data_IF_696018881211
#
_entry.id   IF_696018881211
#
_cell.length_a   1.000
_cell.length_b   1.000
_cell.length_c   1.000
_cell.angle_alpha   90.00
_cell.angle_beta   90.00
_cell.angle_gamma   90.00
#
_symmetry.space_group_name_H-M   'P 1'
#
loop_
_entity.id
_entity.type
_entity.pdbx_description
1 polymer ?
#
# COMPACT_ATOMS: atom_id res chain seq x y z
N UNK A 1 5.75 -2.26 10.87
CA UNK A 1 4.93 -0.98 9.56
C UNK A 1 3.95 -1.30 9.81
N UNK A 2 3.40 -2.57 9.30
CA UNK A 2 1.85 -2.73 8.78
C UNK A 2 1.31 -4.10 9.55
N UNK A 3 1.59 -4.44 10.41
CA UNK A 3 1.68 -5.96 11.66
C UNK A 3 0.18 -5.65 12.12
N UNK A 4 -0.54 -4.59 12.39
CA UNK A 4 -1.98 -4.21 12.70
C UNK A 4 -2.75 -4.61 11.45
N UNK A 5 -2.74 -4.35 10.31
CA UNK A 5 -3.55 -4.38 9.23
C UNK A 5 -2.99 -6.25 8.86
N UNK A 6 -1.50 -6.42 9.24
CA UNK A 6 -1.46 -7.65 8.71
C UNK A 6 -2.07 -8.80 9.46
N UNK A 7 -2.64 -8.34 10.69
CA UNK A 7 -2.83 -9.50 11.91
C UNK A 7 -3.94 -9.68 11.52
N UNK A 8 -4.80 -8.55 11.27
CA UNK A 8 -6.36 -8.43 10.84
C UNK A 8 -6.68 -9.38 10.07
N UNK A 9 -5.58 -9.70 8.82
CA UNK A 9 -5.50 -10.22 7.93
C UNK A 9 -5.68 -11.39 7.81
N UNK A 10 -4.59 -12.23 8.45
CA UNK A 10 -4.15 -13.35 9.08
C UNK A 10 -5.29 -14.21 9.80
N UNK A 11 -5.96 -13.08 10.83
CA UNK A 11 -6.78 -13.60 12.03
C UNK A 11 -8.02 -13.72 11.14
N UNK A 12 -8.80 -13.55 10.03
CA UNK A 12 -9.33 -13.40 9.11
C UNK A 12 -9.57 -15.00 8.05
N UNK A 13 -8.05 -15.16 8.22
CA UNK A 13 -8.06 -16.50 6.96
C UNK A 13 -6.78 -16.66 5.71
N UNK A 14 -6.82 -15.29 5.63
CA UNK A 14 -5.65 -14.97 4.75
C UNK A 14 -4.12 -15.11 4.71
N UNK A 15 -3.86 -15.72 3.75
CA UNK A 15 -2.28 -15.71 3.78
C UNK A 15 -2.04 -14.14 3.53
N UNK A 16 -1.13 -14.23 3.89
CA UNK A 16 -0.18 -12.72 3.89
C UNK A 16 1.23 -12.87 3.33
N UNK A 17 1.58 -11.82 2.25
CA UNK A 17 3.35 -11.77 2.30
C UNK A 17 3.59 -10.30 2.39
N UNK A 18 4.48 -10.37 2.77
CA UNK A 18 5.07 -8.68 2.74
C UNK A 18 6.11 -9.09 2.19
N UNK A 19 6.37 -7.72 1.05
CA UNK A 19 7.64 -7.63 0.46
C UNK A 19 8.24 -6.52 1.05
N UNK A 20 9.39 -6.36 1.38
CA UNK A 20 10.33 -5.55 1.67
C UNK A 20 11.01 -4.56 0.56
N UNK A 21 11.16 -3.45 0.39
CA UNK A 21 12.04 -2.86 -0.60
C UNK A 21 13.31 -2.46 0.40
N UNK A 22 14.58 -3.45 0.27
CA UNK A 22 15.69 -2.99 0.91
C UNK A 22 16.20 -1.54 0.21
N UNK A 23 17.40 -0.75 0.75
CA UNK A 23 17.74 0.77 0.37
C UNK A 23 16.40 1.57 0.62
N UNK A 24 15.32 1.50 0.24
CA UNK A 24 14.09 2.17 0.36
C UNK A 24 13.50 2.28 1.45
N UNK A 25 13.72 1.32 2.35
CA UNK A 25 12.93 1.37 3.80
C UNK A 25 13.73 1.83 4.54
N UNK A 26 13.20 2.51 5.98
CA UNK A 26 14.33 2.90 6.57
C UNK A 26 15.34 2.15 7.42
N UNK A 27 15.09 1.02 7.46
CA UNK A 27 16.26 -0.40 7.08
C UNK A 27 15.39 -1.74 6.84
N UNK A 28 16.42 -2.35 6.49
CA UNK A 28 16.20 -3.91 6.52
C UNK A 28 17.16 -5.26 7.26
N UNK A 29 15.97 -5.49 8.33
CA UNK A 29 17.10 -6.64 8.96
C UNK A 29 17.46 -7.96 8.22
N UNK A 30 18.67 -8.44 7.79
CA UNK A 30 18.72 -9.63 6.90
C UNK A 30 18.71 -10.64 7.59
N UNK A 31 18.04 -12.14 7.06
CA UNK A 31 18.43 -13.32 8.15
C UNK A 31 19.62 -13.52 8.85
N UNK A 32 20.77 -12.65 8.46
CA UNK A 32 22.10 -12.81 9.11
C UNK A 32 22.43 -11.76 10.30
N UNK A 33 21.12 -10.84 10.47
CA UNK A 33 20.97 -10.02 11.77
C UNK A 33 21.33 -8.02 10.92
N UNK A 34 21.96 -8.50 9.75
CA UNK A 34 22.56 -7.21 9.19
C UNK A 34 21.44 -6.53 8.57
N UNK A 35 21.76 -4.60 9.64
CA UNK A 35 20.65 -3.94 9.23
C UNK A 35 21.37 -3.42 7.36
N UNK A 36 21.13 -2.94 6.62
CA UNK A 36 20.48 -2.72 5.57
C UNK A 36 19.53 -1.53 5.87
N UNK A 37 20.30 0.10 5.69
CA UNK A 37 20.07 1.37 6.09
C UNK A 37 19.21 1.85 4.85
N UNK A 38 18.36 2.67 4.85
CA UNK A 38 17.93 3.61 3.60
C UNK A 38 19.10 4.27 2.85
N UNK A 39 18.80 3.99 1.23
CA UNK A 39 19.91 4.24 0.77
C UNK A 39 19.90 6.37 1.18
N UNK A 40 20.87 6.82 0.50
CA UNK A 40 21.23 8.44 0.98
C UNK A 40 20.23 9.09 -0.57
N UNK A 41 20.62 8.14 -1.62
CA UNK A 41 19.07 8.55 -2.66
C UNK A 41 18.05 8.65 -2.17
N UNK A 42 17.55 7.34 -1.83
CA UNK A 42 15.83 7.78 -1.27
C UNK A 42 15.69 8.91 -0.25
N UNK A 43 16.88 9.16 0.67
CA UNK A 43 16.49 10.03 1.46
C UNK A 43 16.17 11.82 0.61
N UNK A 44 16.81 11.89 -0.55
CA UNK A 44 16.69 13.05 -1.15
C UNK A 44 15.88 13.24 -2.34
N UNK A 45 15.04 11.22 -2.31
CA UNK A 45 13.89 11.64 -3.36
C UNK A 45 13.09 11.95 -3.30
N UNK A 46 12.73 12.28 -1.77
CA UNK A 46 11.22 12.98 -1.83
C UNK A 46 10.62 14.57 -2.78
N UNK A 47 11.94 14.92 -3.25
CA UNK A 47 11.48 16.37 -4.12
C UNK A 47 11.98 15.60 -5.32
N UNK A 48 11.84 14.16 -5.96
CA UNK A 48 12.47 13.85 -7.76
C UNK A 48 11.28 12.94 -8.40
N UNK A 49 10.68 13.68 -9.05
CA UNK A 49 9.48 12.76 -9.76
C UNK A 49 9.75 11.55 -9.97
N UNK A 50 10.86 12.25 -11.27
CA UNK A 50 11.88 10.90 -12.11
C UNK A 50 12.02 10.15 -11.39
N UNK A 51 12.51 10.06 -10.36
CA UNK A 51 13.39 9.21 -9.21
C UNK A 51 12.12 8.14 -8.58
N UNK A 52 10.95 8.36 -8.54
CA UNK A 52 9.72 8.03 -7.93
C UNK A 52 9.21 6.78 -8.57
N UNK A 53 9.48 7.40 -10.24
CA UNK A 53 9.21 6.52 -10.95
C UNK A 53 9.52 4.97 -11.80
N UNK A 54 11.15 5.31 -11.37
CA UNK A 54 11.77 4.05 -11.51
C UNK A 54 11.63 3.17 -10.47
N UNK A 55 11.18 3.33 -9.35
CA UNK A 55 11.30 2.85 -8.22
C UNK A 55 9.55 2.02 -7.91
N UNK A 56 8.88 2.86 -8.80
CA UNK A 56 7.57 1.95 -9.02
C UNK A 56 7.78 0.99 -10.24
N UNK A 57 8.45 1.02 -10.89
CA UNK A 57 8.86 0.08 -12.24
C UNK A 57 9.82 -0.86 -11.44
N UNK A 58 11.03 -1.17 -10.54
CA UNK A 58 11.28 -2.13 -9.93
C UNK A 58 10.29 -2.72 -8.96
N UNK A 59 9.40 -1.91 -7.85
CA UNK A 59 8.41 -2.61 -7.58
C UNK A 59 7.55 -3.60 -8.34
N UNK A 60 7.32 -3.08 -9.50
CA UNK A 60 6.40 -3.83 -10.44
C UNK A 60 7.10 -5.10 -10.66
N UNK A 61 8.27 -4.92 -11.23
CA UNK A 61 9.08 -6.42 -11.36
C UNK A 61 9.66 -7.09 -10.26
N UNK A 62 9.37 -6.72 -8.56
CA UNK A 62 9.70 -7.16 -7.85
C UNK A 62 8.56 -8.69 -7.87
N UNK A 63 7.02 -7.45 -7.56
CA UNK A 63 5.82 -8.27 -7.10
C UNK A 63 5.53 -9.19 -8.20
N UNK A 64 5.92 -8.86 -9.65
CA UNK A 64 5.90 -10.43 -10.68
C UNK A 64 7.19 -11.44 -10.53
N UNK A 65 7.89 -11.19 -9.90
CA UNK A 65 9.32 -11.91 -9.94
C UNK A 65 8.44 -13.04 -8.31
N UNK A 66 7.79 -12.43 -7.16
CA UNK A 66 7.37 -12.74 -6.15
C UNK A 66 6.07 -13.77 -6.73
N UNK A 67 4.70 -12.80 -7.07
CA UNK A 67 3.94 -14.18 -8.08
C UNK A 67 4.46 -15.25 -8.66
N UNK A 68 5.11 -15.09 -9.25
CA UNK A 68 6.10 -16.67 -10.12
C UNK A 68 6.57 -17.49 -9.21
N UNK A 69 7.71 -16.69 -7.99
CA UNK A 69 8.04 -17.63 -7.06
C UNK A 69 6.97 -18.19 -6.30
N UNK A 70 5.75 -17.75 -5.60
CA UNK A 70 4.76 -18.05 -5.15
C UNK A 70 4.20 -19.55 -5.80
N UNK A 71 3.76 -19.24 -6.92
CA UNK A 71 3.30 -20.47 -7.96
C UNK A 71 4.39 -21.80 -7.92
N UNK A 72 5.43 -21.36 -8.03
CA UNK A 72 6.79 -22.57 -7.62
C UNK A 72 6.65 -23.01 -6.25
N UNK A 73 6.79 -22.48 -5.71
CA UNK A 73 6.76 -22.97 -4.26
C UNK A 73 5.29 -23.74 -3.88
N UNK A 74 4.66 -23.34 -4.03
CA UNK A 74 2.71 -23.89 -3.64
C UNK A 74 3.01 -25.06 -4.93
N UNK A 75 3.48 -25.62 -5.72
CA UNK A 75 3.36 -26.42 -6.70
C UNK A 75 4.59 -28.20 -6.15
N UNK A 76 5.81 -27.13 -5.58
CA UNK A 76 6.95 -28.04 -5.03
C UNK A 76 6.76 -28.44 -3.83
N UNK A 77 7.52 -29.88 -3.56
CA UNK A 77 7.51 -30.23 -2.28
C UNK A 77 7.89 -29.19 -1.17
N UNK A 78 7.14 -29.21 -0.04
CA UNK A 78 7.50 -27.98 1.05
C UNK A 78 6.51 -27.18 1.42
N UNK A 79 7.28 -26.24 2.35
CA UNK A 79 6.00 -25.72 3.70
C UNK A 79 4.71 -25.36 2.86
N UNK A 80 4.89 -24.38 1.64
CA UNK A 80 4.30 -24.25 0.96
C UNK A 80 3.21 -25.10 0.05
N UNK A 81 3.35 -25.92 -0.19
CA UNK A 81 2.98 -26.94 -0.97
C UNK A 81 1.27 -27.04 -0.86
N UNK A 82 0.71 -26.45 -2.14
CA UNK A 82 -0.96 -26.37 -1.73
C UNK A 82 -1.28 -25.27 -1.11
N UNK A 83 -0.91 -24.59 -0.07
CA UNK A 83 -1.31 -23.84 0.43
C UNK A 83 -1.85 -22.56 0.06
N UNK A 84 -1.23 -22.26 -0.85
CA UNK A 84 -2.10 -21.21 -1.03
C UNK A 84 -2.53 -21.52 -2.81
N UNK A 85 -4.27 -20.39 -2.32
CA UNK A 85 -5.02 -20.13 -3.35
C UNK A 85 -4.45 -19.18 -4.43
N UNK A 86 -3.42 -19.36 -5.86
CA UNK A 86 -3.47 -18.53 -6.52
C UNK A 86 -4.46 -17.86 -7.45
N UNK A 87 -5.06 -18.55 -7.13
CA UNK A 87 -6.37 -17.48 -8.24
C UNK A 87 -7.35 -16.53 -7.42
N UNK A 88 -6.94 -16.71 -6.24
CA UNK A 88 -8.03 -15.25 -5.01
C UNK A 88 -6.39 -14.55 -4.73
N UNK A 89 -6.00 -13.32 -5.16
CA UNK A 89 -4.80 -12.63 -4.87
C UNK A 89 -5.17 -11.17 -5.12
N UNK A 90 -5.03 -10.34 -3.85
CA UNK A 90 -4.82 -9.09 -4.03
C UNK A 90 -3.96 -8.38 -3.48
N UNK A 91 -3.45 -7.41 -3.65
CA UNK A 91 -2.40 -6.64 -3.65
C UNK A 91 -2.69 -5.33 -2.68
N UNK A 92 -2.22 -5.22 -1.58
CA UNK A 92 -2.45 -3.86 -0.88
C UNK A 92 -1.02 -3.27 -0.37
N UNK A 93 -1.37 -1.83 -0.90
CA UNK A 93 0.11 -0.98 -0.51
C UNK A 93 -0.14 -0.12 -0.02
N UNK A 94 0.64 1.05 1.26
CA UNK A 94 0.37 2.06 1.59
C UNK A 94 1.30 3.22 0.49
N UNK A 95 0.94 4.22 0.60
CA UNK A 95 1.81 5.44 -0.48
C UNK A 95 2.67 5.04 -1.29
N UNK A 96 3.48 4.84 -1.63
CA UNK A 96 4.44 4.63 -3.29
C UNK A 96 4.27 3.05 -3.07
N UNK A 97 3.88 2.01 -1.96
CA UNK A 97 3.25 0.75 -2.15
C UNK A 97 2.40 0.88 -2.72
N UNK A 98 1.16 1.60 -2.76
CA UNK A 98 -0.42 1.78 -3.17
C UNK A 98 0.04 2.11 -4.43
N UNK A 99 0.91 2.33 -5.47
CA UNK A 99 0.69 2.63 -6.54
C UNK A 99 0.59 1.72 -7.15
N UNK A 100 1.54 0.44 -6.87
CA UNK A 100 1.45 -0.84 -7.16
C UNK A 100 0.30 -1.90 -7.22
N UNK A 101 -0.73 -1.54 -6.07
CA UNK A 101 -1.64 -2.22 -5.69
C UNK A 101 -2.89 -2.24 -6.28
N UNK A 102 -3.97 -3.41 -5.88
CA UNK A 102 -5.27 -3.23 -5.60
C UNK A 102 -6.35 -2.92 -4.65
N UNK A 103 -5.73 -3.08 -3.60
CA UNK A 103 -6.19 -1.74 -2.19
C UNK A 103 -4.95 -0.59 -2.28
N UNK A 104 -5.44 0.25 -2.10
CA UNK A 104 -4.38 1.83 -2.32
C UNK A 104 -4.70 2.08 -1.12
N UNK A 105 -3.80 1.99 -0.16
CA UNK A 105 -3.84 2.46 1.47
C UNK A 105 -3.08 4.19 1.25
N UNK A 106 -3.66 5.29 0.97
CA UNK A 106 -3.47 7.23 1.28
C UNK A 106 -2.01 6.81 0.20
N UNK A 107 -2.13 6.31 -1.37
CA UNK A 107 -1.74 6.32 -2.33
C UNK A 107 -0.95 7.47 -2.74
N UNK A 108 0.32 7.56 -2.75
CA UNK A 108 1.09 8.94 -3.46
C UNK A 108 1.12 9.37 -4.26
N UNK A 109 1.86 10.47 -4.59
CA UNK A 109 0.85 11.49 -5.92
C UNK A 109 1.34 11.02 -7.53
N UNK A 110 2.40 10.18 -7.32
CA UNK A 110 2.73 9.24 -8.82
C UNK A 110 2.00 8.18 -9.57
N UNK A 111 0.85 8.26 -9.67
CA UNK A 111 -0.39 7.22 -9.73
C UNK A 111 -0.13 6.86 -11.31
N UNK A 112 -0.07 7.83 -11.94
CA UNK A 112 -0.30 7.16 -13.57
C UNK A 112 1.27 7.41 -14.68
N UNK A 113 1.98 6.71 -14.20
CA UNK A 113 2.10 6.02 -15.32
C UNK A 113 1.70 4.62 -15.95
N UNK A 114 0.74 4.19 -15.22
CA UNK A 114 0.12 3.36 -15.86
C UNK A 114 -0.46 2.94 -17.16
N UNK A 115 0.09 3.67 -18.38
CA UNK A 115 -0.66 3.78 -19.50
C UNK A 115 -0.08 2.66 -20.33
N UNK A 116 0.56 1.63 -19.73
CA UNK A 116 0.76 0.72 -20.29
C UNK A 116 0.87 -1.01 -19.61
N UNK A 117 0.19 -1.22 -19.26
CA UNK A 117 -0.29 -2.47 -18.67
C UNK A 117 -1.67 -2.86 -18.59
N UNK A 118 -2.28 -3.07 -19.73
CA UNK A 118 -3.30 -3.79 -19.59
C UNK A 118 -3.44 -4.94 -18.59
N UNK A 119 -4.20 -4.32 -17.55
CA UNK A 119 -5.01 -5.63 -16.39
C UNK A 119 -6.06 -6.09 -16.69
N UNK A 120 -5.87 -7.02 -17.74
CA UNK A 120 -7.06 -7.27 -18.30
C UNK A 120 -8.61 -8.09 -17.64
N UNK A 121 -7.66 -8.39 -15.73
CA UNK A 121 -8.77 -7.95 -14.73
C UNK A 121 -8.15 -7.00 -13.87
N UNK A 122 -8.90 -5.73 -13.92
CA UNK A 122 -8.64 -5.10 -12.82
C UNK A 122 -9.48 -5.16 -11.04
N UNK A 123 -8.26 -5.83 -10.43
CA UNK A 123 -9.31 -6.68 -9.39
C UNK A 123 -9.97 -5.15 -8.75
N UNK A 124 -10.83 -5.55 -7.98
CA UNK A 124 -11.86 -4.52 -7.11
C UNK A 124 -11.21 -3.29 -6.59
N UNK A 125 -10.87 -2.43 -6.69
CA UNK A 125 -10.32 -1.05 -6.18
C UNK A 125 -10.65 -0.41 -4.96
N UNK A 126 -10.38 -1.14 -3.75
CA UNK A 126 -10.91 -0.20 -2.48
C UNK A 126 -9.26 1.00 -2.66
N UNK A 127 -10.13 2.48 -2.33
CA UNK A 127 -9.17 3.47 -2.16
C UNK A 127 -9.34 3.97 -1.01
N UNK A 128 -8.47 3.69 0.34
CA UNK A 128 -8.82 4.36 0.96
C UNK A 128 -8.05 6.03 1.36
N UNK A 129 -8.63 6.93 1.59
CA UNK A 129 -7.68 8.41 1.57
C UNK A 129 -7.61 9.18 2.52
N UNK A 130 -6.37 9.79 3.10
CA UNK A 130 -6.38 10.69 4.55
C UNK A 130 -7.47 11.58 4.40
N UNK A 131 -7.82 12.42 6.02
CA UNK A 131 -9.16 13.01 5.70
C UNK A 131 -8.38 14.86 4.82
N UNK A 132 -9.80 15.44 4.39
CA UNK A 132 -9.47 16.41 3.33
C UNK A 132 -9.17 17.67 4.28
N UNK A 133 -8.94 17.35 5.95
CA UNK A 133 -8.33 18.89 6.68
C UNK A 133 -6.75 18.73 6.19
N UNK A 134 -6.13 17.11 6.32
CA UNK A 134 -4.96 17.81 6.31
C UNK A 134 -4.81 17.70 4.70
N UNK A 135 -5.50 17.79 3.91
CA UNK A 135 -4.68 18.31 2.38
C UNK A 135 -4.81 19.74 2.40
N UNK A 136 -5.53 20.69 3.53
CA UNK A 136 -4.80 22.00 3.40
C UNK A 136 -3.65 22.47 4.08
N UNK A 137 -3.08 21.14 5.02
CA UNK A 137 -1.87 21.45 5.80
C UNK A 137 -0.88 20.83 4.52
N UNK A 138 -1.16 19.91 3.75
CA UNK A 138 -0.31 19.43 2.49
C UNK A 138 -0.20 20.55 1.67
N UNK A 139 -1.03 21.64 1.39
CA UNK A 139 -0.69 22.67 0.61
C UNK A 139 0.43 23.76 1.11
N UNK A 140 0.28 23.85 2.15
CA UNK A 140 1.10 25.00 2.99
C UNK A 140 2.46 24.20 3.34
N UNK A 141 2.49 23.20 3.13
CA UNK A 141 4.19 22.52 3.17
C UNK A 141 5.05 21.84 1.78
N UNK A 142 3.95 21.87 1.48
CA UNK A 142 4.45 21.28 -0.35
C UNK A 142 4.34 22.23 -1.46
N UNK A 143 3.40 23.28 -0.79
CA UNK A 143 3.13 24.25 -2.52
C UNK A 143 2.19 24.06 -3.33
N UNK A 144 1.87 25.01 -4.29
CA UNK A 144 0.87 24.64 -4.92
C UNK A 144 0.52 23.86 -6.14
N UNK A 145 1.92 23.96 -6.85
CA UNK A 145 2.45 23.12 -8.17
C UNK A 145 2.09 21.69 -7.63
N UNK A 146 3.11 21.01 -6.36
CA UNK A 146 3.19 20.13 -5.96
C UNK A 146 1.43 19.58 -5.88
N UNK A 147 1.01 20.34 -5.13
CA UNK A 147 -0.97 19.91 -4.88
C UNK A 147 -1.66 19.61 -5.94
N UNK A 148 -1.69 20.52 -6.93
CA UNK A 148 -2.52 20.40 -8.19
C UNK A 148 -2.28 19.12 -8.87
N UNK A 149 -0.77 18.85 -9.42
CA UNK A 149 -0.63 17.58 -9.51
C UNK A 149 -0.60 15.77 -8.94
N UNK A 150 -1.21 16.46 -7.71
CA UNK A 150 -2.24 15.74 -7.02
C UNK A 150 -3.17 15.36 -7.07
N UNK A 151 -3.85 16.71 -7.08
CA UNK A 151 -5.38 16.34 -8.17
C UNK A 151 -5.83 15.66 -8.99
N UNK A 152 -4.98 16.52 -10.16
CA UNK A 152 -4.92 16.06 -11.24
C UNK A 152 -4.88 14.53 -11.41
N UNK A 153 -3.85 13.75 -10.68
CA UNK A 153 -3.95 12.22 -10.19
C UNK A 153 -4.64 11.75 -9.59
N UNK A 154 -5.17 11.91 -8.65
CA UNK A 154 -6.90 11.72 -8.54
C UNK A 154 -7.86 11.82 -9.28
N UNK A 155 -8.05 12.27 -9.68
CA UNK A 155 -9.17 12.94 -10.78
C UNK A 155 -8.62 11.66 -11.85
N UNK A 156 -7.82 11.20 -12.14
CA UNK A 156 -6.91 10.66 -13.38
C UNK A 156 -7.54 8.87 -12.67
N UNK A 157 -7.27 8.88 -11.46
CA UNK A 157 -7.29 8.02 -11.04
C UNK A 157 -8.97 7.26 -10.71
N UNK A 158 -9.80 8.57 -10.23
CA UNK A 158 -11.15 8.18 -10.19
C UNK A 158 -11.93 7.85 -11.26
N UNK A 159 -11.07 8.90 -12.78
CA UNK A 159 -12.16 8.50 -14.08
C UNK A 159 -11.66 6.57 -14.49
N UNK A 160 -10.59 5.96 -14.30
CA UNK A 160 -9.73 5.16 -14.83
C UNK A 160 -10.43 3.90 -13.73
N UNK A 161 -11.36 4.04 -12.77
CA UNK A 161 -11.85 3.24 -11.65
C UNK A 161 -12.75 3.30 -12.62
N UNK A 162 -12.60 2.01 -13.31
CA UNK A 162 -14.32 1.53 -14.50
C UNK A 162 -14.14 -0.08 -13.85
N UNK A 163 -15.04 -0.22 -13.17
CA UNK A 163 -15.66 -1.35 -12.07
C UNK A 163 -16.15 -1.30 -10.85
N UNK A 164 -16.31 -2.13 -9.76
CA UNK A 164 -16.64 -2.36 -8.70
C UNK A 164 -15.10 -1.62 -7.79
N UNK A 165 -15.57 -0.27 -7.90
CA UNK A 165 -14.08 0.74 -6.97
C UNK A 165 -15.05 1.25 -6.45
N UNK A 166 -14.08 1.51 -4.51
CA UNK A 166 -14.80 2.48 -3.91
C UNK A 166 -13.66 3.23 -3.39
N UNK A 167 -14.26 4.84 -3.17
CA UNK A 167 -12.97 5.73 -2.25
C UNK A 167 -13.60 6.07 -1.37
N UNK A 168 -12.73 6.08 -0.22
CA UNK A 168 -13.17 6.41 1.01
C UNK A 168 -12.42 6.86 1.44
N UNK A 169 -12.89 8.43 2.32
CA UNK A 169 -12.04 9.20 2.98
C UNK A 169 -12.27 8.61 4.75
N UNK A 170 -10.98 8.73 5.39
CA UNK A 170 -11.34 8.09 6.28
C UNK A 170 -10.66 9.11 7.41
N UNK A 171 -12.27 9.97 7.95
CA UNK A 171 -11.71 11.02 8.87
C UNK A 171 -10.55 10.38 10.26
N UNK A 172 -10.10 12.24 10.38
CA UNK A 172 -8.97 12.27 10.97
C UNK A 172 -8.14 11.37 11.09
N UNK A 173 -7.51 10.63 9.77
CA UNK A 173 -6.59 9.61 9.37
C UNK A 173 -5.23 11.11 9.02
N UNK A 174 -4.22 10.82 9.22
CA UNK A 174 -3.78 11.22 8.50
C UNK A 174 -2.24 10.13 7.54
N UNK A 175 -1.49 10.61 6.91
CA UNK A 175 -0.76 9.89 6.10
C UNK A 175 -0.07 8.60 6.96
N UNK A 176 0.02 9.01 8.19
CA UNK A 176 1.41 8.06 8.98
C UNK A 176 -0.02 6.47 9.41
N UNK A 177 -1.25 7.26 9.59
CA UNK A 177 -2.74 6.24 10.03
C UNK A 177 -3.02 5.46 9.51
N UNK A 178 -1.65 5.04 8.42
CA UNK A 178 -2.15 3.90 7.46
C UNK A 178 -0.93 2.62 7.84
N UNK A 179 -0.25 3.13 8.92
CA UNK A 179 1.07 2.47 9.44
C UNK A 179 0.98 2.12 10.57
N UNK A 180 1.45 1.17 11.27
CA UNK A 180 2.11 1.11 12.96
C UNK A 180 2.94 2.32 13.70
N UNK A 181 3.52 3.23 12.87
CA UNK A 181 4.56 3.94 13.22
C UNK A 181 3.84 5.18 14.16
N UNK A 182 2.59 5.35 14.04
CA UNK A 182 2.31 6.29 15.21
C UNK A 182 1.95 5.78 16.58
N UNK A 183 1.42 4.40 16.61
CA UNK A 183 1.13 3.49 17.72
C UNK A 183 2.45 3.15 18.30
N UNK A 184 3.88 3.85 18.07
CA UNK A 184 5.03 3.95 18.94
C UNK A 184 5.54 4.90 19.11
N UNK A 185 4.95 5.85 18.80
CA UNK A 185 4.63 7.55 19.47
C UNK A 185 4.93 7.68 20.69
N UNK A 186 5.35 8.42 21.26
CA UNK A 186 5.06 8.98 22.70
C UNK A 186 4.03 9.52 23.28
N UNK A 187 3.20 10.23 22.31
CA UNK A 187 1.77 10.60 22.02
C UNK A 187 0.61 9.72 22.50
N UNK A 188 0.60 9.56 23.84
CA UNK A 188 -1.01 9.13 24.30
C UNK A 188 -2.07 8.97 23.17
N UNK A 189 -2.43 10.37 22.96
CA UNK A 189 -3.54 10.75 22.75
C UNK A 189 -3.63 10.03 20.97
N UNK A 190 -2.07 10.08 20.32
CA UNK A 190 -2.16 10.02 19.04
C UNK A 190 -2.22 8.70 18.94
N UNK A 191 -1.58 7.85 19.75
CA UNK A 191 -1.81 6.47 19.27
C UNK A 191 -2.76 5.67 19.82
N UNK A 192 -3.95 5.89 20.27
CA UNK A 192 -5.24 5.67 20.63
C UNK A 192 -5.94 6.00 19.58
N UNK A 193 -5.82 7.29 19.21
CA UNK A 193 -6.82 7.63 17.79
C UNK A 193 -6.47 6.30 16.74
N UNK A 194 -4.76 6.41 16.36
CA UNK A 194 -4.24 5.80 15.63
C UNK A 194 -5.06 4.19 15.61
N UNK A 195 -5.43 3.69 16.47
CA UNK A 195 -6.09 2.07 16.80
C UNK A 195 -7.50 2.60 16.72
N UNK A 196 -8.12 3.50 16.92
CA UNK A 196 -9.25 3.92 16.40
C UNK A 196 -9.21 3.52 14.65
N UNK A 197 -8.26 4.48 14.42
CA UNK A 197 -8.42 4.50 12.60
C UNK A 197 -8.18 2.73 12.05
N UNK A 198 -7.12 2.17 12.86
CA UNK A 198 -6.95 1.17 12.37
C UNK A 198 -7.94 0.06 11.83
N UNK A 199 -9.06 0.11 13.54
CA UNK A 199 -10.40 -0.98 13.82
C UNK A 199 -10.94 -0.50 12.45
N UNK A 200 -11.34 0.40 11.66
CA UNK A 200 -12.05 1.07 10.92
C UNK A 200 -11.12 0.68 9.54
N UNK A 201 -9.87 0.97 9.16
CA UNK A 201 -9.36 0.92 8.48
C UNK A 201 -9.58 -0.87 7.66
N UNK A 202 -8.59 -1.74 8.83
CA UNK A 202 -9.42 -3.30 8.82
C UNK A 202 -10.59 -3.82 8.59
N UNK A 203 -11.70 -3.53 9.38
CA UNK A 203 -13.28 -3.36 8.79
C UNK A 203 -13.07 -3.14 7.39
N UNK A 204 -13.18 -1.77 7.04
CA UNK A 204 -13.31 -1.73 5.50
C UNK A 204 -12.66 -2.72 4.73
N UNK A 205 -10.94 -2.82 5.35
CA UNK A 205 -10.46 -3.71 4.15
C UNK A 205 -11.03 -5.32 3.90
N UNK A 206 -11.44 -6.05 5.05
CA UNK A 206 -11.71 -7.23 5.20
C UNK A 206 -13.11 -6.77 4.15
N UNK A 207 -13.75 -6.30 4.63
CA UNK A 207 -15.44 -6.06 3.86
C UNK A 207 -15.21 -6.40 2.24
N UNK A 208 -14.22 -5.46 1.97
CA UNK A 208 -14.09 -5.66 0.56
C UNK A 208 -12.94 -6.98 -0.06
N UNK A 209 -12.26 -7.35 0.84
CA UNK A 209 -11.31 -8.90 0.19
C UNK A 209 -12.37 -10.07 0.85
N UNK A 210 -13.23 -10.00 1.50
CA UNK A 210 -14.31 -11.05 1.42
C UNK A 210 -15.14 -10.92 0.28
N UNK A 211 -15.94 -9.97 -0.20
CA UNK A 211 -16.67 -9.77 -1.40
C UNK A 211 -16.16 -10.23 -2.22
N UNK A 212 -15.05 -9.96 -2.47
CA UNK A 212 -14.38 -9.64 -3.75
C UNK A 212 -13.38 -11.10 -4.07
N UNK A 213 -12.62 -11.87 -2.70
CA UNK A 213 -12.13 -12.50 -3.01
C UNK A 213 -12.86 -14.25 -2.16
N UNK A 214 -13.96 -13.78 -1.06
CA UNK A 214 -14.50 -14.93 -0.72
C UNK A 214 -15.75 -15.19 -1.15
N UNK A 215 -16.27 -14.29 -2.11
CA UNK A 215 -17.97 -13.80 -2.32
C UNK A 215 -18.93 -14.31 -1.30
N UNK A 216 -18.06 -13.73 -0.29
CA UNK A 216 -19.12 -13.33 0.88
C UNK A 216 -20.10 -11.81 0.63
#
# INVERSE_FOLDING_TARGET
MYMYAIAALVNDGFAVITVSAPYEAMFTVLPTGEFLHQSEQMREVENNYPALGKLIDLRIEDLKWLLNAMVKLNAESGMLQGVLDLERIALIGHSLGGTTAAVLLDPSMDLFRAGETEWKHTPSVLVLQRDAVHFARFKELFGEEVVSKYIETEEILVRRLQGKASLIEVKEASHMSFSDLPLFEADQPLSEQTGRIHERINGMLLDVLEQNLKGR
#
